data_IF_797445634556
#
_entry.id   IF_797445634556
#
_cell.length_a   1.000
_cell.length_b   1.000
_cell.length_c   1.000
_cell.angle_alpha   90.00
_cell.angle_beta   90.00
_cell.angle_gamma   90.00
#
_symmetry.space_group_name_H-M   'P 1'
#
loop_
_entity.id
_entity.type
_entity.pdbx_description
1 polymer ?
#
# COMPACT_ATOMS: atom_id res chain seq x y z
N UNK A 1 27.51 32.95 44.69
CA UNK A 1 27.85 33.18 43.01
C UNK A 1 26.73 32.52 42.46
N UNK A 2 26.02 33.41 41.83
CA UNK A 2 25.40 33.31 40.83
C UNK A 2 25.12 32.75 39.50
N UNK A 3 25.03 31.90 39.27
CA UNK A 3 24.68 30.62 38.09
C UNK A 3 23.72 31.46 36.74
N UNK A 4 24.10 32.15 36.11
CA UNK A 4 23.60 33.26 35.25
C UNK A 4 23.06 31.81 33.89
N UNK A 5 21.93 31.54 34.60
CA UNK A 5 21.12 30.54 32.96
C UNK A 5 21.11 31.00 32.29
N UNK A 6 22.18 30.77 31.27
CA UNK A 6 21.91 31.45 29.50
C UNK A 6 21.03 31.23 28.55
N UNK A 7 19.87 32.16 28.45
CA UNK A 7 18.62 31.99 27.84
C UNK A 7 18.94 32.25 26.24
N UNK A 8 20.31 32.54 25.87
CA UNK A 8 20.19 32.29 24.34
C UNK A 8 20.08 30.98 23.76
N UNK A 9 18.73 30.00 23.05
CA UNK A 9 19.18 29.23 22.46
C UNK A 9 20.27 29.52 21.37
N UNK A 10 21.49 28.19 21.33
CA UNK A 10 22.81 28.84 20.78
C UNK A 10 21.87 28.25 18.85
N UNK A 11 22.19 29.05 17.76
CA UNK A 11 21.03 28.69 16.42
C UNK A 11 22.03 27.82 16.68
N UNK A 12 20.70 26.76 15.71
CA UNK A 12 21.06 25.33 15.10
C UNK A 12 21.94 25.25 14.14
N UNK A 13 23.40 25.11 13.91
CA UNK A 13 24.00 25.02 12.87
C UNK A 13 23.86 24.83 11.89
N UNK A 14 23.59 25.48 10.55
CA UNK A 14 22.79 25.32 9.64
C UNK A 14 24.13 24.07 8.77
N UNK A 15 23.42 22.94 8.59
CA UNK A 15 24.23 21.95 7.62
C UNK A 15 24.53 22.83 6.01
N UNK A 16 25.88 23.12 6.08
CA UNK A 16 26.40 23.66 4.80
C UNK A 16 25.87 22.23 4.04
N UNK A 17 25.14 22.18 3.26
CA UNK A 17 24.68 21.36 1.71
C UNK A 17 25.40 21.55 1.52
N UNK A 18 26.54 20.51 0.78
CA UNK A 18 27.66 20.37 0.09
C UNK A 18 27.19 20.83 -1.12
N UNK A 19 27.95 21.49 -1.87
CA UNK A 19 27.69 21.56 -2.80
C UNK A 19 27.78 20.69 -3.97
N UNK A 20 26.29 20.63 -4.66
CA UNK A 20 25.83 19.23 -5.42
C UNK A 20 27.56 19.02 -6.21
N UNK A 21 28.07 17.49 -6.43
CA UNK A 21 28.85 16.87 -6.73
C UNK A 21 29.10 17.66 -8.53
N UNK A 22 29.80 18.59 -8.94
CA UNK A 22 30.30 18.59 -10.09
C UNK A 22 30.09 17.50 -11.22
N UNK A 23 29.07 17.38 -11.88
CA UNK A 23 28.84 16.43 -12.70
C UNK A 23 30.06 16.57 -13.48
N UNK A 24 30.58 15.39 -13.39
CA UNK A 24 31.77 14.91 -14.30
C UNK A 24 31.57 15.09 -15.86
N UNK A 25 32.09 15.90 -16.79
CA UNK A 25 31.91 16.17 -18.03
C UNK A 25 32.01 15.09 -18.38
N UNK A 26 31.30 14.12 -19.37
CA UNK A 26 31.74 12.61 -19.58
C UNK A 26 31.82 13.39 -21.28
N UNK A 27 33.43 12.80 -21.45
CA UNK A 27 33.89 13.37 -22.53
C UNK A 27 33.62 12.11 -23.92
N UNK A 28 32.18 12.41 -24.78
CA UNK A 28 31.67 11.89 -25.21
C UNK A 28 32.60 11.74 -26.70
N UNK A 29 34.19 11.32 -26.51
CA UNK A 29 34.95 10.91 -27.60
C UNK A 29 33.96 10.02 -28.62
N UNK A 30 32.74 9.90 -29.22
CA UNK A 30 32.66 8.96 -30.63
C UNK A 30 33.08 9.81 -31.40
N UNK A 31 34.35 8.48 -31.73
CA UNK A 31 35.10 8.55 -32.78
C UNK A 31 34.68 8.72 -34.21
N UNK A 32 33.24 8.51 -34.18
CA UNK A 32 32.78 8.37 -35.94
C UNK A 32 31.28 8.54 -36.14
N UNK A 33 30.65 9.94 -36.41
CA UNK A 33 29.47 9.97 -36.15
C UNK A 33 29.08 9.14 -37.60
N UNK A 34 28.14 8.04 -37.35
CA UNK A 34 27.39 7.54 -38.61
C UNK A 34 26.32 8.40 -38.69
N UNK A 35 26.13 9.44 -39.65
CA UNK A 35 25.32 9.87 -40.30
C UNK A 35 24.18 8.93 -40.88
N UNK A 36 22.83 9.22 -40.28
CA UNK A 36 21.86 8.21 -41.43
C UNK A 36 20.71 8.88 -41.60
N UNK A 37 21.00 9.62 -43.17
CA UNK A 37 19.83 10.41 -43.64
C UNK A 37 18.92 9.85 -44.01
N UNK A 38 18.00 8.62 -43.32
CA UNK A 38 17.07 7.90 -43.51
C UNK A 38 16.61 8.40 -42.00
N UNK A 39 17.08 8.17 -40.48
CA UNK A 39 16.98 8.62 -39.20
C UNK A 39 16.93 10.24 -39.54
N UNK A 40 17.84 10.82 -40.26
CA UNK A 40 17.49 12.12 -40.46
C UNK A 40 16.18 12.78 -41.13
N UNK A 41 15.30 12.57 -41.53
CA UNK A 41 14.99 12.66 -43.09
C UNK A 41 13.27 12.47 -41.78
N UNK A 42 13.75 10.97 -41.24
CA UNK A 42 12.63 10.54 -40.09
C UNK A 42 11.83 11.62 -38.93
N UNK A 43 13.48 11.86 -38.65
CA UNK A 43 13.60 13.09 -37.70
C UNK A 43 13.15 13.85 -37.67
N UNK A 44 13.01 14.77 -39.02
CA UNK A 44 12.91 16.06 -39.60
C UNK A 44 11.28 16.07 -39.83
N UNK A 45 10.86 15.08 -40.17
CA UNK A 45 9.38 14.57 -41.04
C UNK A 45 8.22 14.19 -40.08
N UNK A 46 8.82 13.57 -39.30
CA UNK A 46 8.07 12.54 -38.06
C UNK A 46 7.87 13.26 -36.33
N UNK A 47 7.43 14.25 -36.74
CA UNK A 47 7.95 15.57 -35.38
C UNK A 47 6.35 14.93 -34.60
N UNK A 48 5.26 14.65 -35.55
CA UNK A 48 3.87 14.85 -35.39
C UNK A 48 3.91 13.07 -34.32
N UNK A 49 4.65 12.02 -34.86
CA UNK A 49 4.71 11.13 -34.88
C UNK A 49 5.73 10.83 -32.78
N UNK A 50 6.69 11.72 -33.37
CA UNK A 50 7.37 11.92 -32.24
C UNK A 50 6.61 12.84 -30.74
N UNK A 51 5.73 13.44 -31.16
CA UNK A 51 4.64 14.18 -30.11
C UNK A 51 3.13 13.27 -29.60
N UNK A 52 3.38 12.46 -30.55
CA UNK A 52 2.29 11.27 -30.37
C UNK A 52 2.88 10.05 -29.21
N UNK A 53 4.08 9.63 -29.45
CA UNK A 53 4.97 8.82 -29.10
C UNK A 53 5.31 9.26 -27.60
N UNK A 54 5.64 10.32 -27.71
CA UNK A 54 5.91 11.18 -26.05
C UNK A 54 4.62 10.91 -25.29
N UNK A 55 3.38 11.52 -25.90
CA UNK A 55 2.16 11.67 -25.32
C UNK A 55 1.84 9.93 -24.88
N UNK A 56 1.88 9.13 -26.18
CA UNK A 56 1.40 7.95 -25.31
C UNK A 56 2.47 7.03 -24.45
N UNK A 57 3.56 7.55 -24.45
CA UNK A 57 4.32 6.65 -23.65
C UNK A 57 4.51 7.58 -22.13
N UNK A 58 3.83 9.04 -21.75
CA UNK A 58 3.45 9.64 -20.62
C UNK A 58 1.95 9.01 -20.27
N UNK A 59 0.89 8.69 -20.89
CA UNK A 59 0.30 7.89 -20.62
C UNK A 59 0.46 5.87 -20.34
N UNK A 60 1.24 5.94 -20.96
CA UNK A 60 1.84 4.11 -20.28
C UNK A 60 2.23 4.21 -19.12
N UNK A 61 3.06 5.01 -18.59
CA UNK A 61 4.21 5.61 -17.48
C UNK A 61 2.94 6.26 -16.33
N UNK A 62 2.07 6.37 -16.62
CA UNK A 62 1.12 6.94 -15.92
C UNK A 62 -0.27 5.79 -15.10
N UNK A 63 -0.03 4.78 -16.69
CA UNK A 63 -0.91 3.76 -16.08
C UNK A 63 -0.16 2.70 -15.35
N UNK A 64 1.01 2.45 -16.22
CA UNK A 64 2.26 1.92 -15.04
C UNK A 64 1.98 1.83 -13.48
N UNK A 65 2.39 3.18 -13.14
CA UNK A 65 1.84 3.83 -11.80
C UNK A 65 0.73 3.64 -11.05
N UNK A 66 -0.61 4.06 -11.86
CA UNK A 66 -1.31 4.11 -11.10
C UNK A 66 -1.53 2.11 -11.23
N UNK A 67 -1.59 1.17 -11.65
CA UNK A 67 -1.24 0.15 -11.70
C UNK A 67 -0.88 -0.64 -10.32
N UNK A 68 0.65 -0.35 -10.30
CA UNK A 68 1.59 -0.54 -9.14
C UNK A 68 0.72 0.30 -8.09
N UNK A 69 0.45 1.51 -7.92
CA UNK A 69 -0.58 2.25 -6.80
C UNK A 69 -1.25 1.32 -6.54
N UNK A 70 -2.20 0.68 -7.35
CA UNK A 70 -3.68 -0.04 -7.34
C UNK A 70 -3.16 -1.73 -6.31
N UNK A 71 -2.17 -2.03 -6.91
CA UNK A 71 -1.45 -3.41 -6.62
C UNK A 71 -1.26 -3.27 -4.87
N UNK A 72 -0.16 -2.45 -4.63
CA UNK A 72 0.23 -1.92 -3.31
C UNK A 72 -1.18 -1.29 -2.43
N UNK A 73 -1.60 -0.22 -2.85
CA UNK A 73 -3.00 -0.22 -2.03
C UNK A 73 -3.87 -1.48 -1.61
N UNK A 74 -3.83 -2.50 -2.74
CA UNK A 74 -4.65 -3.96 -2.29
C UNK A 74 -3.65 -4.86 -1.26
N UNK A 75 -2.34 -4.73 -1.47
CA UNK A 75 -1.43 -5.43 -0.69
C UNK A 75 -1.47 -4.55 1.07
N UNK A 76 -1.53 -3.37 1.21
CA UNK A 76 -2.02 -2.33 1.95
C UNK A 76 -3.49 -2.64 2.78
N UNK A 77 -4.47 -2.76 2.37
CA UNK A 77 -5.79 -2.96 2.56
C UNK A 77 -5.55 -4.40 2.77
N UNK A 78 -5.38 -5.72 2.59
CA UNK A 78 -5.38 -6.97 2.37
C UNK A 78 -4.27 -6.98 3.54
N UNK A 79 -3.51 -6.34 4.04
CA UNK A 79 -2.50 -5.97 5.22
C UNK A 79 -3.48 -5.45 6.50
N UNK A 80 -4.09 -5.03 6.23
CA UNK A 80 -4.99 -3.91 7.14
C UNK A 80 -6.90 -4.46 7.16
N UNK A 81 -7.33 -5.88 6.51
CA UNK A 81 -8.28 -6.12 6.92
C UNK A 81 -8.31 -7.25 7.59
N UNK A 82 -7.35 -7.62 7.91
CA UNK A 82 -7.39 -9.28 9.22
C UNK A 82 -5.90 -9.25 9.46
N UNK A 83 -5.36 -9.10 10.82
CA UNK A 83 -4.32 -8.93 11.41
C UNK A 83 -3.87 -10.69 11.80
N UNK A 84 -4.91 -11.27 11.70
CA UNK A 84 -4.67 -12.82 12.33
C UNK A 84 -4.05 -13.65 10.79
N UNK A 85 -4.44 -13.29 9.66
CA UNK A 85 -4.01 -13.88 8.06
C UNK A 85 -2.37 -13.67 8.09
N UNK A 86 -1.93 -12.31 8.42
CA UNK A 86 -0.89 -11.97 8.23
C UNK A 86 -0.24 -12.83 9.16
N UNK A 87 -0.39 -13.26 9.93
CA UNK A 87 0.68 -14.13 11.53
C UNK A 87 0.71 -15.29 10.70
N UNK A 88 -0.28 -15.84 10.26
CA UNK A 88 -0.46 -17.50 9.26
C UNK A 88 0.34 -17.68 8.01
N UNK A 89 0.10 -16.25 7.73
CA UNK A 89 1.40 -16.33 6.70
C UNK A 89 2.72 -16.33 6.92
N UNK A 90 3.26 -15.58 7.46
CA UNK A 90 4.56 -15.25 7.88
C UNK A 90 4.63 -16.66 9.08
N UNK A 91 3.87 -17.14 9.43
CA UNK A 91 4.15 -18.79 10.03
C UNK A 91 4.22 -19.72 8.73
N UNK A 92 3.51 -19.89 7.62
CA UNK A 92 3.96 -20.64 6.85
C UNK A 92 5.32 -20.17 5.85
N UNK A 93 5.61 -18.88 5.92
CA UNK A 93 7.01 -19.11 5.01
C UNK A 93 8.18 -19.22 5.93
N UNK A 94 8.09 -19.16 7.39
CA UNK A 94 8.59 -19.14 8.22
C UNK A 94 9.42 -21.06 8.40
N UNK A 95 8.23 -21.61 8.51
CA UNK A 95 8.20 -23.06 8.05
C UNK A 95 8.59 -23.21 7.22
N UNK A 96 8.15 -22.78 5.92
CA UNK A 96 8.65 -22.93 4.41
C UNK A 96 10.29 -23.12 4.45
N UNK A 97 11.08 -21.75 4.96
CA UNK A 97 12.18 -21.32 5.07
C UNK A 97 12.86 -22.38 6.04
N UNK A 98 12.52 -22.67 7.54
CA UNK A 98 13.34 -23.85 7.63
C UNK A 98 13.36 -25.23 7.25
N UNK A 99 12.36 -25.84 6.58
CA UNK A 99 12.40 -27.33 5.88
C UNK A 99 13.49 -26.76 4.76
N UNK A 100 13.47 -26.04 3.92
CA UNK A 100 14.51 -25.48 3.02
C UNK A 100 15.63 -25.06 3.29
N UNK A 101 16.30 -24.33 4.94
CA UNK A 101 17.41 -24.42 5.31
C UNK A 101 17.85 -26.09 5.47
N UNK A 102 16.76 -26.94 6.55
CA UNK A 102 17.18 -27.98 6.68
C UNK A 102 17.55 -29.20 5.82
N UNK A 103 16.84 -29.11 4.45
CA UNK A 103 17.12 -29.65 3.27
C UNK A 103 18.54 -29.14 2.53
N UNK A 104 19.12 -27.99 2.34
CA UNK A 104 20.03 -27.95 2.09
C UNK A 104 21.37 -28.08 3.27
N UNK A 105 20.70 -28.22 4.77
CA UNK A 105 22.30 -28.65 5.63
C UNK A 105 22.35 -30.21 5.63
N UNK A 106 21.23 -30.75 5.35
CA UNK A 106 21.16 -32.16 4.95
C UNK A 106 22.49 -32.76 3.51
N UNK A 107 21.72 -31.73 2.61
CA UNK A 107 22.39 -32.14 1.18
C UNK A 107 23.95 -31.70 1.49
N UNK A 108 24.46 -30.41 2.01
CA UNK A 108 25.65 -30.44 2.41
C UNK A 108 26.12 -31.45 3.23
N UNK A 109 25.89 -31.98 4.20
CA UNK A 109 26.08 -33.10 5.01
C UNK A 109 26.63 -34.76 4.22
N UNK A 110 25.49 -34.83 2.92
CA UNK A 110 25.85 -35.67 2.15
C UNK A 110 26.75 -35.74 1.54
N UNK A 111 27.00 -34.31 0.76
CA UNK A 111 28.22 -33.51 -0.03
C UNK A 111 29.30 -33.60 0.51
N UNK A 112 29.43 -33.46 2.18
CA UNK A 112 30.59 -33.47 2.59
C UNK A 112 30.60 -35.24 2.98
N UNK A 113 29.83 -35.71 3.64
CA UNK A 113 30.54 -37.29 3.87
C UNK A 113 30.77 -37.67 2.81
N UNK A 114 29.88 -37.67 1.53
CA UNK A 114 30.78 -38.22 -0.13
C UNK A 114 31.85 -37.57 -0.26
N UNK A 115 32.30 -36.30 0.06
CA UNK A 115 33.61 -35.74 -0.57
C UNK A 115 34.93 -36.59 0.98
N UNK A 116 34.30 -36.88 2.01
CA UNK A 116 35.09 -37.36 2.88
C UNK A 116 35.58 -38.92 2.73
N UNK A 117 34.91 -39.75 1.47
CA UNK A 117 34.60 -41.08 1.42
C UNK A 117 34.09 -42.13 2.26
N UNK A 118 32.90 -41.24 2.98
CA UNK A 118 32.60 -42.08 4.04
C UNK A 118 30.67 -42.53 3.24
N UNK A 119 30.54 -41.88 2.07
CA UNK A 119 29.35 -42.67 1.13
C UNK A 119 30.15 -42.89 -0.23
N UNK A 120 29.71 -44.45 -0.20
CA UNK A 120 30.80 -44.76 -1.81
C UNK A 120 29.39 -44.86 -2.75
N UNK A 121 29.97 -44.08 -3.75
CA UNK A 121 28.96 -43.52 -5.18
C UNK A 121 28.31 -44.61 -5.38
N UNK A 122 28.78 -45.74 -5.95
CA UNK A 122 28.62 -47.30 -6.20
C UNK A 122 27.60 -48.00 -5.83
N UNK A 123 26.56 -47.48 -5.78
CA UNK A 123 25.52 -48.96 -5.12
C UNK A 123 24.64 -48.47 -4.15
N UNK A 124 23.89 -48.07 -4.94
CA UNK A 124 22.22 -47.77 -3.90
C UNK A 124 21.30 -48.63 -5.04
N UNK A 125 21.45 -49.90 -5.10
CA UNK A 125 20.42 -51.01 -5.57
C UNK A 125 19.10 -50.69 -4.75
N UNK A 126 18.27 -49.97 -5.25
CA UNK A 126 17.20 -50.29 -4.51
C UNK A 126 16.44 -51.95 -4.12
N UNK A 127 17.05 -52.24 -2.97
CA UNK A 127 16.23 -53.37 -2.13
C UNK A 127 15.22 -52.87 -1.61
N UNK A 128 14.22 -52.78 -2.75
CA UNK A 128 12.97 -53.00 -2.24
C UNK A 128 12.42 -54.37 -1.25
N UNK A 129 12.49 -54.00 -0.11
CA UNK A 129 12.60 -54.93 0.42
C UNK A 129 10.93 -54.64 2.10
N UNK A 130 10.22 -54.62 1.96
CA UNK A 130 9.03 -54.87 2.66
C UNK A 130 9.28 -54.77 3.92
N UNK A 131 9.40 -54.05 4.94
CA UNK A 131 8.64 -53.42 6.12
C UNK A 131 7.94 -52.18 5.97
N UNK A 132 7.19 -52.47 5.34
CA UNK A 132 5.63 -52.17 5.94
C UNK A 132 5.50 -51.74 6.94
N UNK A 133 6.31 -51.08 8.37
CA UNK A 133 5.63 -50.40 9.50
C UNK A 133 5.11 -49.04 9.11
N UNK A 134 3.75 -49.83 8.86
CA UNK A 134 2.65 -48.97 8.67
C UNK A 134 2.23 -48.02 10.25
N UNK A 135 2.44 -46.82 10.47
CA UNK A 135 2.50 -46.09 10.98
C UNK A 135 1.07 -46.05 12.25
N UNK A 136 1.50 -47.16 13.33
CA UNK A 136 0.32 -47.09 13.78
C UNK A 136 -0.58 -45.91 14.55
N UNK A 137 -1.54 -44.96 14.20
CA UNK A 137 -1.86 -43.73 14.26
C UNK A 137 -2.09 -43.92 16.25
N UNK A 138 -1.50 -42.88 16.80
CA UNK A 138 -1.93 -42.85 17.96
C UNK A 138 -3.54 -42.79 18.51
N UNK A 139 -3.33 -43.52 19.17
CA UNK A 139 -4.67 -44.11 19.92
C UNK A 139 -5.11 -42.77 20.52
N UNK A 140 -6.65 -42.09 20.10
CA UNK A 140 -7.06 -41.13 20.52
C UNK A 140 -7.82 -41.32 22.08
N UNK A 141 -7.14 -41.39 23.14
CA UNK A 141 -7.31 -41.14 24.32
C UNK A 141 -8.36 -40.19 24.97
N UNK A 142 -9.53 -40.41 24.42
CA UNK A 142 -10.42 -39.38 24.13
C UNK A 142 -10.54 -38.81 25.59
N UNK A 143 -10.16 -38.18 26.41
CA UNK A 143 -10.41 -38.20 27.96
C UNK A 143 -9.50 -37.78 29.35
N UNK A 144 -8.42 -37.00 28.93
CA UNK A 144 -7.30 -36.55 29.94
C UNK A 144 -6.67 -35.61 28.91
N UNK A 145 -7.27 -34.34 28.12
CA UNK A 145 -6.88 -33.10 28.05
C UNK A 145 -6.52 -32.07 29.81
N UNK A 146 -5.78 -32.61 30.25
CA UNK A 146 -5.45 -31.36 31.54
C UNK A 146 -5.40 -29.95 31.09
N UNK A 147 -6.57 -29.78 31.01
CA UNK A 147 -6.98 -28.45 31.01
C UNK A 147 -6.62 -27.37 32.12
N UNK A 148 -4.98 -27.15 31.44
CA UNK A 148 -3.86 -26.27 31.81
C UNK A 148 -4.93 -24.47 32.33
N UNK A 149 -5.64 -24.62 32.93
CA UNK A 149 -5.97 -23.20 33.28
C UNK A 149 -5.09 -22.18 33.57
N UNK A 150 -4.76 -21.77 32.35
CA UNK A 150 -4.06 -20.91 31.62
C UNK A 150 -4.46 -19.00 32.44
N UNK A 151 -4.55 -18.94 33.73
CA UNK A 151 -5.14 -17.70 34.20
C UNK A 151 -3.82 -16.99 33.77
N UNK A 152 -3.69 -16.24 33.01
CA UNK A 152 -3.17 -14.90 32.30
C UNK A 152 -3.28 -13.71 32.91
N UNK A 153 -3.17 -13.20 34.43
CA UNK A 153 -3.31 -11.98 34.66
C UNK A 153 -3.01 -10.97 34.00
N UNK A 154 -3.40 -10.64 32.92
CA UNK A 154 -3.19 -9.17 32.11
C UNK A 154 -3.40 -8.43 32.78
N UNK A 155 -2.89 -7.40 33.48
CA UNK A 155 -3.19 -6.22 34.18
C UNK A 155 -2.89 -5.14 33.54
N UNK A 156 -3.76 -4.73 32.57
CA UNK A 156 -4.11 -3.38 31.88
C UNK A 156 -5.06 -2.36 32.46
N UNK A 157 -4.94 -2.44 34.20
CA UNK A 157 -5.50 -1.51 34.81
C UNK A 157 -6.13 0.12 34.75
N UNK A 158 -6.21 0.09 33.69
CA UNK A 158 -6.71 1.58 33.11
C UNK A 158 -7.35 2.23 31.41
N UNK A 159 -8.08 1.24 30.89
CA UNK A 159 -9.48 1.50 30.35
C UNK A 159 -9.91 -0.05 30.19
N UNK A 160 -11.31 0.40 31.03
CA UNK A 160 -12.49 -0.32 30.68
C UNK A 160 -13.39 -0.07 29.64
N UNK A 161 -13.17 -1.13 28.60
CA UNK A 161 -14.13 -1.04 27.59
C UNK A 161 -15.11 -2.26 27.68
N UNK A 162 -15.99 -2.53 28.39
CA UNK A 162 -16.98 -3.50 27.94
C UNK A 162 -17.39 -4.06 27.29
N UNK A 163 -16.92 -5.35 26.61
CA UNK A 163 -17.26 -5.89 25.55
C UNK A 163 -19.03 -7.07 26.23
N UNK A 164 -19.83 -6.78 25.03
CA UNK A 164 -21.20 -7.43 24.91
C UNK A 164 -21.26 -8.30 24.52
N UNK A 165 -21.45 -9.65 24.57
CA UNK A 165 -21.31 -10.93 24.02
C UNK A 165 -22.62 -11.48 23.54
N UNK A 166 -23.12 -11.03 22.63
CA UNK A 166 -24.51 -11.33 22.15
C UNK A 166 -24.54 -12.68 21.67
N UNK A 167 -25.32 -13.63 21.75
CA UNK A 167 -25.76 -14.90 20.84
C UNK A 167 -26.19 -14.88 19.71
N UNK A 168 -26.14 -15.06 18.47
CA UNK A 168 -26.45 -15.23 17.55
C UNK A 168 -26.95 -16.61 16.81
N UNK A 169 -27.97 -16.80 16.60
CA UNK A 169 -27.90 -18.00 15.61
C UNK A 169 -27.73 -18.14 14.12
N UNK A 170 -27.11 -19.12 13.90
CA UNK A 170 -26.33 -19.42 12.68
C UNK A 170 -27.19 -20.36 12.02
N UNK A 171 -27.94 -19.87 11.01
CA UNK A 171 -28.70 -20.39 9.91
C UNK A 171 -28.14 -20.86 8.55
N UNK A 172 -28.68 -21.43 7.57
CA UNK A 172 -28.10 -21.46 6.34
C UNK A 172 -28.62 -20.29 5.16
N UNK A 173 -30.14 -19.29 5.56
CA UNK A 173 -29.54 -18.16 5.54
C UNK A 173 -29.00 -16.85 5.85
N UNK A 174 -28.38 -16.79 6.91
CA UNK A 174 -27.17 -15.94 7.03
C UNK A 174 -27.51 -16.74 9.18
N UNK A 175 -26.74 -14.56 9.52
CA UNK A 175 -26.70 -14.93 11.21
C UNK A 175 -28.12 -13.61 11.70
N UNK A 176 -28.66 -14.48 12.51
CA UNK A 176 -30.03 -13.54 13.04
C UNK A 176 -29.73 -13.86 14.24
N UNK A 177 -29.75 -12.58 14.72
CA UNK A 177 -29.99 -11.84 16.69
C UNK A 177 -31.11 -12.75 16.63
N UNK A 178 -31.64 -12.98 18.55
CA UNK A 178 -32.39 -13.63 18.41
C UNK A 178 -33.24 -12.56 19.49
N UNK A 179 -33.07 -11.06 19.07
CA UNK A 179 -34.00 -9.87 19.78
C UNK A 179 -35.03 -9.91 19.18
N UNK A 180 -35.81 -9.94 19.90
CA UNK A 180 -37.53 -9.24 19.48
C UNK A 180 -37.34 -7.85 19.31
N UNK A 181 -37.95 -7.47 18.12
CA UNK A 181 -37.66 -6.38 17.55
C UNK A 181 -38.65 -5.27 18.39
N UNK A 182 -38.03 -4.25 18.59
CA UNK A 182 -38.82 -3.26 19.21
C UNK A 182 -38.73 -2.49 17.39
N UNK A 183 -39.94 -1.83 16.73
CA UNK A 183 -40.21 -0.96 15.99
C UNK A 183 -38.85 0.24 15.45
N UNK A 184 -39.35 -0.17 14.28
CA UNK A 184 -38.57 0.88 13.53
C UNK A 184 -38.64 0.90 12.34
N UNK A 185 -39.33 1.22 11.37
CA UNK A 185 -39.81 1.98 10.31
C UNK A 185 -37.96 1.88 9.13
N UNK A 186 -38.19 1.75 8.48
CA UNK A 186 -37.61 1.97 7.13
C UNK A 186 -38.04 1.48 5.88
N UNK A 187 -39.01 1.97 4.89
CA UNK A 187 -38.94 1.32 3.52
C UNK A 187 -38.04 1.66 2.82
N UNK A 188 -38.42 0.64 2.02
CA UNK A 188 -37.29 0.55 0.85
C UNK A 188 -38.00 0.93 -0.39
N UNK A 189 -37.35 1.69 -1.51
CA UNK A 189 -37.98 2.24 -2.80
C UNK A 189 -36.60 2.20 -3.48
N UNK A 190 -36.13 1.22 -3.97
CA UNK A 190 -36.27 1.11 -5.79
C UNK A 190 -35.64 1.88 -6.68
N UNK A 191 -34.75 2.04 -7.43
CA UNK A 191 -33.97 1.68 -9.20
C UNK A 191 -34.98 3.33 -10.04
N UNK A 192 -33.53 3.15 -10.77
CA UNK A 192 -33.98 3.33 -11.97
C UNK A 192 -34.06 4.94 -12.41
N UNK A 193 -32.87 5.08 -13.49
CA UNK A 193 -32.54 5.23 -15.04
C UNK A 193 -33.61 6.53 -15.80
N UNK A 194 -32.62 7.54 -16.26
CA UNK A 194 -32.89 8.40 -17.26
C UNK A 194 -31.12 9.22 -17.53
N UNK A 195 -31.04 9.31 -19.05
CA UNK A 195 -30.08 9.70 -19.77
C UNK A 195 -30.91 10.96 -20.33
N UNK A 196 -29.55 11.87 -20.34
CA UNK A 196 -30.07 12.36 -21.35
C UNK A 196 -29.06 13.93 -22.00
N UNK A 197 -28.43 13.70 -23.13
CA UNK A 197 -28.00 14.71 -23.92
C UNK A 197 -27.20 15.91 -23.66
N UNK A 198 -25.87 15.80 -23.90
CA UNK A 198 -25.42 16.52 -25.39
C UNK A 198 -25.46 17.98 -25.68
N UNK A 199 -24.08 18.85 -25.46
CA UNK A 199 -24.26 19.41 -26.50
C UNK A 199 -22.76 20.89 -26.45
N UNK A 200 -22.05 20.71 -27.29
CA UNK A 200 -21.44 22.57 -27.71
C UNK A 200 -20.57 23.51 -27.00
N UNK A 201 -18.83 23.24 -27.30
CA UNK A 201 -18.05 23.70 -27.90
C UNK A 201 -18.62 25.53 -27.55
N UNK A 202 -17.48 26.43 -27.47
CA UNK A 202 -16.64 27.28 -28.32
C UNK A 202 -15.04 27.58 -27.95
N UNK A 203 -14.47 27.77 -29.00
CA UNK A 203 -12.95 27.73 -28.96
C UNK A 203 -12.83 29.13 -29.73
N UNK A 204 -11.96 30.42 -28.42
CA UNK A 204 -11.42 31.30 -29.10
C UNK A 204 -10.32 32.18 -28.20
N UNK A 205 -9.40 32.39 -29.46
CA UNK A 205 -8.20 32.87 -28.98
C UNK A 205 -8.61 34.11 -28.46
N UNK A 206 -6.99 34.62 -27.53
CA UNK A 206 -6.64 35.79 -27.52
C UNK A 206 -5.13 36.15 -27.17
N UNK A 207 -4.47 36.56 -27.81
CA UNK A 207 -2.68 36.72 -27.64
C UNK A 207 -2.84 38.03 -26.59
N UNK A 208 -1.17 37.76 -26.04
CA UNK A 208 -0.38 38.71 -25.47
C UNK A 208 -1.22 39.84 -24.56
N UNK A 209 -0.97 40.34 -23.21
CA UNK A 209 0.35 40.27 -23.13
C UNK A 209 0.72 40.70 -21.41
N UNK A 210 2.13 40.44 -20.72
CA UNK A 210 2.41 40.80 -19.72
C UNK A 210 3.05 39.50 -18.55
N UNK A 211 4.12 39.62 -18.44
CA UNK A 211 4.89 38.50 -17.84
C UNK A 211 4.50 38.37 -16.35
N UNK A 212 4.74 37.37 -15.53
CA UNK A 212 5.19 36.55 -14.18
C UNK A 212 4.17 35.39 -13.74
N UNK A 213 5.42 34.52 -13.58
CA UNK A 213 4.93 33.14 -12.71
C UNK A 213 3.90 32.30 -13.65
N UNK A 214 4.48 31.71 -15.15
CA UNK A 214 3.41 30.51 -15.60
C UNK A 214 2.86 28.78 -14.82
N UNK A 215 3.54 28.95 -13.04
CA UNK A 215 2.65 27.73 -12.56
C UNK A 215 1.73 27.81 -11.65
N UNK A 216 1.07 29.11 -11.36
CA UNK A 216 0.25 29.42 -11.10
C UNK A 216 -1.32 28.77 -11.40
N UNK A 217 -2.29 28.49 -11.18
CA UNK A 217 -3.73 28.28 -11.55
C UNK A 217 -4.20 29.30 -11.23
N UNK A 218 -4.55 30.14 -12.49
CA UNK A 218 -5.58 31.27 -12.59
C UNK A 218 -6.77 30.99 -11.75
N UNK A 219 -6.97 31.90 -10.56
CA UNK A 219 -8.30 31.42 -9.57
C UNK A 219 -9.13 32.37 -10.53
N UNK A 220 -10.54 30.70 -10.77
CA UNK A 220 -11.82 31.43 -11.30
C UNK A 220 -12.21 32.52 -10.99
N UNK A 221 -12.92 33.29 -11.19
CA UNK A 221 -13.70 34.54 -11.08
C UNK A 221 -14.83 33.91 -10.27
N UNK A 222 -14.96 34.11 -9.23
CA UNK A 222 -16.39 33.52 -8.81
C UNK A 222 -17.33 33.93 -8.68
N UNK A 223 -18.33 33.19 -9.36
CA UNK A 223 -19.60 33.58 -9.99
C UNK A 223 -20.86 33.42 -8.51
N UNK A 224 -21.35 34.86 -8.58
CA UNK A 224 -22.36 34.94 -7.30
C UNK A 224 -23.04 34.29 -7.34
N UNK A 225 -23.19 32.75 -6.96
CA UNK A 225 -24.99 32.40 -6.82
C UNK A 225 -24.86 31.65 -4.81
N UNK A 226 -26.22 32.17 -4.80
CA UNK A 226 -26.40 31.55 -2.92
C UNK A 226 -25.76 30.04 -3.16
N UNK A 227 -25.17 30.24 -1.77
CA UNK A 227 -24.88 28.91 -1.46
C UNK A 227 -26.13 28.02 -1.22
N UNK A 228 -25.99 26.39 -1.40
CA UNK A 228 -26.91 25.52 -1.07
C UNK A 228 -26.88 25.41 0.60
N UNK A 229 -27.75 24.64 1.23
CA UNK A 229 -28.00 24.68 2.28
C UNK A 229 -26.72 23.81 3.04
N UNK A 230 -26.37 23.09 2.31
CA UNK A 230 -25.17 22.29 2.94
C UNK A 230 -24.11 23.06 3.16
N UNK A 231 -24.07 23.38 1.71
CA UNK A 231 -22.52 25.17 1.79
C UNK A 231 -22.79 25.97 2.75
N UNK A 232 -23.45 26.18 2.51
CA UNK A 232 -24.34 27.50 4.29
C UNK A 232 -23.55 26.63 5.55
N UNK A 233 -23.93 25.76 6.02
CA UNK A 233 -23.89 24.92 7.17
C UNK A 233 -22.35 24.68 7.16
N UNK A 234 -21.19 24.13 6.00
CA UNK A 234 -19.97 24.10 6.01
C UNK A 234 -19.23 25.59 6.74
N UNK A 235 -19.65 26.76 5.57
CA UNK A 235 -19.69 28.22 5.72
C UNK A 235 -19.24 28.60 6.76
N UNK A 236 -20.49 28.46 7.56
CA UNK A 236 -20.65 28.90 8.66
C UNK A 236 -19.83 28.14 9.79
N UNK A 237 -19.55 26.65 9.73
CA UNK A 237 -18.57 26.38 10.86
C UNK A 237 -17.18 26.96 10.84
N UNK A 238 -16.76 26.84 8.96
CA UNK A 238 -15.04 28.04 8.85
C UNK A 238 -15.42 28.91 9.66
N UNK A 239 -16.16 30.01 9.63
CA UNK A 239 -16.50 31.22 10.14
C UNK A 239 -16.62 30.97 11.71
N UNK A 240 -17.01 30.15 11.97
CA UNK A 240 -16.77 30.64 13.53
C UNK A 240 -15.81 29.76 14.02
N UNK A 241 -15.11 28.94 13.57
CA UNK A 241 -13.52 28.15 13.65
C UNK A 241 -12.56 29.40 13.63
N UNK A 242 -12.70 30.32 12.50
CA UNK A 242 -11.86 31.53 12.32
C UNK A 242 -12.13 32.47 13.17
N UNK A 243 -13.30 32.80 13.53
CA UNK A 243 -13.74 33.71 14.87
C UNK A 243 -13.03 32.61 16.13
N UNK A 244 -13.20 31.71 16.32
CA UNK A 244 -12.35 31.48 18.03
C UNK A 244 -10.56 31.21 17.66
N UNK A 245 -10.81 30.99 16.66
CA UNK A 245 -9.29 31.21 16.30
C UNK A 245 -8.18 32.83 16.98
N UNK A 246 -9.08 33.89 16.27
CA UNK A 246 -8.79 34.96 16.53
C UNK A 246 -9.12 35.50 18.16
N UNK A 247 -7.83 35.86 18.77
CA UNK A 247 -7.64 36.48 20.33
C UNK A 247 -8.85 37.75 19.86
N UNK A 248 -9.27 37.71 20.62
CA UNK A 248 -10.20 38.73 21.87
C UNK A 248 -9.20 39.89 21.81
N UNK A 249 -9.40 41.24 20.94
CA UNK A 249 -8.91 41.80 21.77
C UNK A 249 -9.53 42.60 22.44
#
# INVERSE_FOLDING_TARGET
MLNSHNMFARPRPKKLLAPPPKKRKRQHTLEEIKFDNDARAEYLTGFHKRKLQRAKHAQEQAAERARQEKIEARKQTSLSHDPNQHITKQIREDRKRQVEEHVQSVNEALKQAAQAGYIDSEGSESSDEDSAEEWGGFEDTSGQQDTIDHEEQYVDEDRYTTVTVESVNVSRDGLTSSRPDEEGDFEDKNHEDGEKDLDKKTAAQSEKTGSRDKHAPKKKKQRFRYETKLERQITNIKQKAKNKRRPRG
#
